data_IF_614170969652
#
_entry.id   IF_614170969652
#
_cell.length_a   1.000
_cell.length_b   1.000
_cell.length_c   1.000
_cell.angle_alpha   90.00
_cell.angle_beta   90.00
_cell.angle_gamma   90.00
#
_symmetry.space_group_name_H-M   'P 1'
#
loop_
_entity.id
_entity.type
_entity.pdbx_description
1 polymer ?
#
# COMPACT_ATOMS: atom_id res chain seq x y z
N UNK A 1 -1.20 6.98 38.41
CA UNK A 1 -1.70 6.51 37.20
C UNK A 1 -2.14 7.55 36.27
N UNK A 2 -1.82 7.25 35.09
CA UNK A 2 -1.60 8.63 33.86
C UNK A 2 -3.41 9.32 33.53
N UNK A 3 -3.37 10.31 34.59
CA UNK A 3 -4.28 10.67 34.58
C UNK A 3 -6.21 10.50 33.08
N UNK A 4 -7.03 10.76 33.67
CA UNK A 4 -7.63 10.36 32.97
C UNK A 4 -7.97 11.60 31.79
N UNK A 5 -7.43 13.08 31.37
CA UNK A 5 -7.24 13.78 30.19
C UNK A 5 -6.04 12.99 29.38
N UNK A 6 -4.92 12.04 29.44
CA UNK A 6 -4.61 11.71 29.13
C UNK A 6 -4.70 11.10 28.20
N UNK A 7 -5.60 10.04 28.01
CA UNK A 7 -6.05 9.23 26.85
C UNK A 7 -7.70 9.64 26.54
N UNK A 8 -7.91 9.73 25.30
CA UNK A 8 -9.25 9.78 24.52
C UNK A 8 -10.00 8.85 25.36
N UNK A 9 -11.40 9.37 24.86
CA UNK A 9 -12.17 8.11 25.58
C UNK A 9 -11.83 6.64 24.59
N UNK A 10 -11.94 6.58 23.72
CA UNK A 10 -11.87 5.05 22.42
C UNK A 10 -10.35 4.52 23.27
N UNK A 11 -9.12 5.24 23.16
CA UNK A 11 -8.09 4.68 23.98
C UNK A 11 -8.12 4.17 25.30
N UNK A 12 -8.79 4.96 26.39
CA UNK A 12 -9.06 4.05 27.56
C UNK A 12 -9.76 3.18 27.31
N UNK A 13 -10.66 2.74 26.35
CA UNK A 13 -11.50 1.65 26.18
C UNK A 13 -10.97 0.64 25.69
N UNK A 14 -9.52 0.98 24.91
CA UNK A 14 -8.54 -0.36 24.67
C UNK A 14 -8.11 -0.34 25.34
N UNK A 15 -7.56 -0.12 26.26
CA UNK A 15 -7.10 0.26 27.95
C UNK A 15 -7.79 -0.74 28.42
N UNK A 16 -8.70 -0.37 28.95
CA UNK A 16 -9.46 -1.25 29.95
C UNK A 16 -10.01 -2.80 29.69
N UNK A 17 -9.90 -3.05 27.98
CA UNK A 17 -10.50 -4.28 27.49
C UNK A 17 -9.18 -5.10 28.02
N UNK A 18 -9.69 -6.42 28.58
CA UNK A 18 -8.86 -7.66 28.87
C UNK A 18 -9.45 -8.89 28.15
N UNK A 19 -9.86 -8.50 27.35
CA UNK A 19 -10.05 -9.79 26.41
C UNK A 19 -9.32 -10.04 25.87
N UNK A 20 -9.33 -12.17 25.76
CA UNK A 20 -8.36 -12.30 25.46
C UNK A 20 -7.92 -12.60 23.72
N UNK A 21 -9.14 -11.72 22.75
CA UNK A 21 -8.78 -11.40 21.61
C UNK A 21 -9.51 -10.21 21.20
N UNK A 22 -8.64 -8.99 20.73
CA UNK A 22 -9.24 -7.82 20.88
C UNK A 22 -8.76 -7.30 18.93
N UNK A 23 -9.71 -6.93 18.61
CA UNK A 23 -9.52 -6.10 17.40
C UNK A 23 -9.82 -4.80 17.37
N UNK A 24 -9.08 -3.89 16.64
CA UNK A 24 -9.58 -2.31 16.50
C UNK A 24 -9.41 -2.26 15.00
N UNK A 25 -10.63 -1.66 14.68
CA UNK A 25 -11.08 -1.19 13.30
C UNK A 25 -10.98 0.53 13.77
N UNK A 26 -9.73 1.13 12.87
CA UNK A 26 -9.73 2.19 13.00
C UNK A 26 -9.68 3.25 12.38
N UNK A 27 -9.59 4.74 12.45
CA UNK A 27 -8.94 5.21 10.93
C UNK A 27 -7.48 5.24 11.78
N UNK A 28 -7.24 6.18 10.37
CA UNK A 28 -5.71 6.21 10.45
C UNK A 28 -5.59 7.05 11.18
N UNK A 29 -4.29 7.52 11.92
CA UNK A 29 -3.51 8.35 12.55
C UNK A 29 -3.80 8.79 13.99
N UNK A 30 -4.73 7.81 14.77
CA UNK A 30 -5.13 8.54 15.79
C UNK A 30 -4.45 7.99 17.16
N UNK A 31 -3.54 7.43 16.89
CA UNK A 31 -2.86 7.06 17.78
C UNK A 31 -3.12 5.49 18.98
N UNK A 32 -3.69 5.15 18.09
CA UNK A 32 -4.22 3.73 18.34
C UNK A 32 -2.54 2.93 18.86
N UNK A 33 -1.67 3.06 17.82
CA UNK A 33 -0.23 2.22 18.30
C UNK A 33 0.54 2.53 19.22
N UNK A 34 0.28 3.65 19.50
CA UNK A 34 1.02 4.54 20.83
C UNK A 34 0.58 4.21 21.90
N UNK A 35 -1.44 4.05 21.86
CA UNK A 35 -1.67 4.20 23.15
C UNK A 35 -1.32 2.39 23.79
N UNK A 36 -1.23 1.46 22.81
CA UNK A 36 -1.16 -0.07 22.61
C UNK A 36 0.21 0.16 23.40
N UNK A 37 1.19 0.70 22.75
CA UNK A 37 2.71 0.91 23.06
C UNK A 37 2.88 0.75 24.96
N UNK A 38 1.83 2.33 25.39
CA UNK A 38 1.55 2.65 26.75
C UNK A 38 0.97 1.20 27.40
N UNK A 39 -0.19 0.46 26.62
CA UNK A 39 -0.79 -0.50 27.45
C UNK A 39 0.36 -2.11 27.73
N UNK A 40 1.31 -2.49 26.87
CA UNK A 40 2.07 -3.27 26.89
C UNK A 40 2.77 -3.18 27.63
N UNK A 41 3.26 -1.66 28.23
CA UNK A 41 4.36 -1.13 29.06
C UNK A 41 3.76 -1.16 30.63
N UNK A 42 2.54 -0.92 30.70
CA UNK A 42 1.90 -0.60 31.87
C UNK A 42 1.75 -2.21 32.37
N UNK A 43 1.59 -3.39 31.49
CA UNK A 43 1.31 -4.76 31.84
C UNK A 43 2.41 -5.04 32.44
N UNK A 44 3.96 -4.87 31.63
CA UNK A 44 5.25 -5.41 32.11
C UNK A 44 5.73 -4.73 33.29
N UNK A 45 5.17 -3.42 33.38
CA UNK A 45 5.59 -2.69 35.00
C UNK A 45 4.75 -3.56 36.30
N UNK A 46 3.84 -4.91 36.18
CA UNK A 46 2.95 -5.08 36.88
C UNK A 46 4.01 -6.31 37.37
N UNK A 47 3.90 -6.40 38.98
CA UNK A 47 4.70 -7.64 39.36
C UNK A 47 4.22 -9.48 39.08
N UNK A 48 2.87 -8.70 38.98
CA UNK A 48 1.71 -10.01 38.41
C UNK A 48 2.26 -10.48 37.10
N UNK A 49 3.20 -9.80 35.87
CA UNK A 49 3.48 -10.19 34.60
C UNK A 49 4.53 -10.86 34.44
N UNK A 50 4.49 -11.98 34.03
CA UNK A 50 4.98 -13.28 33.76
C UNK A 50 5.48 -13.91 32.13
N UNK A 51 5.12 -13.39 31.29
CA UNK A 51 5.00 -13.67 29.88
C UNK A 51 5.34 -12.43 29.07
N UNK A 52 6.14 -12.96 27.91
CA UNK A 52 7.15 -11.86 27.21
C UNK A 52 5.82 -11.11 25.94
N UNK A 53 5.57 -9.87 25.46
CA UNK A 53 4.74 -9.46 24.81
C UNK A 53 6.25 -9.70 23.40
N UNK A 54 5.05 -9.67 22.55
CA UNK A 54 5.67 -9.86 21.06
C UNK A 54 5.17 -8.59 20.03
N UNK A 55 5.47 -7.91 19.22
CA UNK A 55 4.97 -7.26 18.38
C UNK A 55 5.36 -7.03 17.05
N UNK A 56 4.41 -6.98 15.94
CA UNK A 56 4.57 -7.72 14.64
C UNK A 56 4.42 -6.24 14.24
N UNK A 57 5.26 -5.35 13.22
CA UNK A 57 3.98 -4.26 12.47
C UNK A 57 4.42 -4.57 10.87
N UNK A 58 4.29 -4.05 10.23
CA UNK A 58 4.25 -3.96 8.62
C UNK A 58 5.89 -3.93 7.94
N UNK A 59 6.36 -3.11 8.58
CA UNK A 59 7.60 -3.31 8.79
C UNK A 59 9.06 -2.97 9.90
N UNK A 60 10.19 -3.14 9.41
CA UNK A 60 11.41 -3.14 10.78
C UNK A 60 11.21 -1.41 11.24
N UNK A 61 10.90 -0.20 10.15
CA UNK A 61 11.16 0.46 10.56
C UNK A 61 9.92 1.36 11.65
N UNK A 62 8.34 0.24 11.39
CA UNK A 62 7.44 0.93 11.95
C UNK A 62 7.72 0.15 13.52
N UNK A 63 8.20 -1.38 13.40
CA UNK A 63 8.43 -2.14 14.61
C UNK A 63 9.36 -1.29 15.26
N UNK A 64 10.15 -0.71 14.71
CA UNK A 64 11.09 0.37 15.75
C UNK A 64 10.50 1.32 16.64
N UNK A 65 9.94 2.41 15.92
CA UNK A 65 9.06 3.22 16.19
C UNK A 65 8.73 3.04 16.99
N UNK A 66 7.41 1.64 17.47
CA UNK A 66 6.68 1.13 18.30
C UNK A 66 7.45 1.08 19.73
N UNK A 67 8.82 0.41 19.66
CA UNK A 67 9.69 0.32 20.64
C UNK A 67 9.66 1.51 21.42
N UNK A 68 10.43 2.86 20.29
CA UNK A 68 11.32 3.80 21.02
C UNK A 68 9.46 4.77 21.50
N UNK A 69 8.47 4.24 21.42
CA UNK A 69 7.14 4.74 22.04
C UNK A 69 7.31 3.91 23.40
N UNK A 70 7.28 2.76 23.22
CA UNK A 70 7.55 1.81 24.36
C UNK A 70 8.87 2.24 25.77
N UNK A 71 9.93 2.61 24.80
CA UNK A 71 10.45 3.20 26.00
C UNK A 71 10.57 4.45 26.45
N UNK A 72 9.70 5.30 25.92
CA UNK A 72 9.26 6.76 26.04
C UNK A 72 8.53 6.98 27.02
N UNK A 73 7.38 5.59 27.51
CA UNK A 73 6.67 5.32 28.32
C UNK A 73 7.10 4.70 29.46
N UNK A 74 8.04 4.10 29.28
CA UNK A 74 9.14 3.18 30.52
C UNK A 74 10.19 4.76 31.18
N UNK A 75 10.38 5.40 30.72
CA UNK A 75 10.93 6.59 31.18
C UNK A 75 10.05 7.29 31.46
N UNK A 76 8.76 7.67 31.85
CA UNK A 76 7.43 8.25 32.18
C UNK A 76 6.89 7.49 33.35
N UNK A 77 6.99 6.65 33.28
CA UNK A 77 6.62 5.88 34.35
C UNK A 77 7.36 5.18 35.03
N UNK A 78 8.74 5.82 35.20
CA UNK A 78 10.15 5.17 36.21
C UNK A 78 9.87 6.85 36.60
N UNK A 79 9.94 7.79 35.92
CA UNK A 79 9.79 8.69 36.77
C UNK A 79 9.20 9.02 37.76
N UNK A 80 7.34 8.92 37.46
CA UNK A 80 6.18 8.73 38.33
C UNK A 80 6.37 7.60 39.74
N UNK A 81 6.83 6.89 38.98
CA UNK A 81 7.32 5.88 40.37
C UNK A 81 8.33 5.53 41.34
N UNK A 82 9.38 6.71 40.78
CA UNK A 82 10.48 6.36 41.43
C UNK A 82 11.48 5.43 41.53
N UNK A 83 11.20 4.25 40.22
CA UNK A 83 11.91 2.87 39.85
C UNK A 83 13.17 3.66 39.20
N UNK A 84 14.06 3.03 39.48
CA UNK A 84 15.05 3.36 38.32
C UNK A 84 14.79 2.07 37.30
N UNK A 85 14.50 2.45 35.49
CA UNK A 85 14.75 1.41 34.89
C UNK A 85 16.58 1.13 34.56
N UNK A 86 16.99 0.09 34.19
CA UNK A 86 18.91 0.31 34.24
C UNK A 86 18.93 1.24 33.05
N UNK A 87 19.78 1.95 32.86
CA UNK A 87 20.39 2.45 31.90
C UNK A 87 20.89 1.96 30.65
N UNK A 88 21.56 0.80 31.13
CA UNK A 88 21.89 0.14 30.22
C UNK A 88 21.04 -1.23 29.98
N UNK A 89 19.70 -0.49 29.30
CA UNK A 89 19.09 -1.12 27.86
C UNK A 89 20.48 -1.79 26.91
N UNK A 90 21.06 -2.75 27.10
CA UNK A 90 22.17 -3.39 25.96
C UNK A 90 21.03 -3.70 24.71
N UNK A 91 21.55 -2.81 23.65
CA UNK A 91 20.40 -2.89 22.98
C UNK A 91 20.96 -4.24 22.31
N UNK A 92 20.28 -5.23 22.55
CA UNK A 92 20.33 -6.34 21.88
C UNK A 92 20.09 -6.04 20.20
N UNK A 93 20.87 -7.00 19.40
CA UNK A 93 20.32 -6.79 18.06
C UNK A 93 19.25 -6.91 17.59
N UNK A 94 18.34 -7.30 18.52
CA UNK A 94 17.12 -7.96 17.94
C UNK A 94 15.90 -6.83 19.35
N UNK A 95 15.75 -5.93 18.44
CA UNK A 95 14.91 -4.86 18.89
C UNK A 95 14.24 -5.36 20.27
N UNK A 96 14.24 -5.46 21.84
CA UNK A 96 13.57 -5.48 22.47
C UNK A 96 13.75 -4.63 24.09
N UNK A 97 12.90 -4.63 24.63
CA UNK A 97 12.83 -4.16 26.09
C UNK A 97 13.08 -4.90 26.91
N UNK A 98 13.66 -4.87 28.46
CA UNK A 98 13.67 -5.94 29.13
C UNK A 98 13.03 -5.44 30.38
N UNK A 99 12.30 -5.74 31.43
CA UNK A 99 11.48 -5.49 32.44
C UNK A 99 12.39 -5.88 33.82
N UNK A 100 11.84 -4.97 34.82
CA UNK A 100 12.39 -6.07 36.47
C UNK A 100 12.29 -7.69 36.82
N UNK A 101 10.83 -7.66 36.53
CA UNK A 101 10.34 -8.97 36.39
C UNK A 101 10.96 -9.99 35.39
N UNK A 102 12.04 -9.68 34.67
CA UNK A 102 12.13 -10.16 33.70
C UNK A 102 11.75 -11.06 32.20
N UNK A 103 10.36 -9.59 32.44
CA UNK A 103 9.57 -10.14 31.46
C UNK A 103 10.01 -9.39 29.97
N UNK A 104 9.62 -9.31 28.72
CA UNK A 104 10.34 -8.40 27.61
C UNK A 104 9.14 -8.16 26.59
N UNK A 105 8.98 -6.97 26.14
CA UNK A 105 8.14 -6.54 24.61
C UNK A 105 9.51 -6.36 23.69
N UNK A 106 9.15 -7.63 22.68
CA UNK A 106 9.87 -7.69 21.78
C UNK A 106 8.90 -6.98 20.06
N UNK A 107 10.14 -6.27 19.31
CA UNK A 107 10.26 -6.37 18.37
C UNK A 107 10.09 -7.27 17.09
N UNK A 108 9.02 -7.48 16.69
CA UNK A 108 9.52 -8.92 14.85
C UNK A 108 9.45 -8.19 14.30
N UNK A 109 10.14 -9.13 12.81
CA UNK A 109 9.35 -8.60 11.48
C UNK A 109 8.40 -8.55 11.16
N UNK A 110 7.91 -8.35 10.04
CA UNK A 110 6.39 -8.76 9.25
C UNK A 110 6.71 -9.99 8.80
N UNK A 111 7.37 -10.46 8.90
CA UNK A 111 7.94 -12.11 8.54
C UNK A 111 7.00 -13.26 9.30
N UNK A 112 5.76 -13.64 9.10
CA UNK A 112 5.21 -14.43 9.74
C UNK A 112 5.60 -15.97 10.74
N UNK A 113 6.30 -16.35 10.00
CA UNK A 113 7.51 -17.17 10.54
C UNK A 113 8.22 -17.12 11.70
N UNK A 114 8.15 -15.57 11.90
CA UNK A 114 8.82 -14.81 13.15
C UNK A 114 7.92 -14.97 14.52
N UNK A 115 7.10 -15.40 14.17
CA UNK A 115 5.93 -15.24 15.09
C UNK A 115 6.03 -16.59 15.66
N UNK A 116 6.41 -17.61 15.38
CA UNK A 116 6.54 -19.21 15.39
C UNK A 116 7.10 -19.33 16.39
N UNK A 117 6.44 -20.75 17.69
CA UNK A 117 7.23 -21.12 18.80
C UNK A 117 7.45 -20.03 20.06
N UNK A 118 6.95 -18.78 19.47
CA UNK A 118 7.01 -17.72 21.07
C UNK A 118 5.39 -17.82 21.69
N UNK A 119 5.78 -17.44 22.94
CA UNK A 119 4.96 -17.70 23.77
C UNK A 119 4.19 -16.16 24.43
N UNK A 120 2.89 -15.70 24.82
CA UNK A 120 2.90 -14.51 25.45
C UNK A 120 1.78 -13.74 24.97
N UNK A 121 2.03 -12.69 25.13
CA UNK A 121 0.86 -11.73 24.21
C UNK A 121 1.53 -10.97 22.85
N UNK A 122 0.45 -11.11 22.15
CA UNK A 122 0.78 -10.82 20.85
C UNK A 122 0.31 -9.81 20.47
N UNK A 123 0.44 -8.40 20.02
CA UNK A 123 0.25 -7.33 19.15
C UNK A 123 0.68 -7.24 18.01
N UNK A 124 -0.25 -7.56 17.04
CA UNK A 124 -0.08 -7.26 15.18
C UNK A 124 -1.02 -6.01 15.23
N UNK A 125 -0.23 -5.17 14.38
CA UNK A 125 -0.34 -3.58 14.23
C UNK A 125 -0.23 -3.24 12.63
N UNK A 126 -0.94 -3.01 12.19
CA UNK A 126 -1.37 -2.63 10.70
C UNK A 126 -1.72 -3.74 10.32
N UNK A 127 -2.39 -4.96 11.24
CA UNK A 127 -2.02 -6.26 10.38
C UNK A 127 -2.87 -6.53 8.86
N UNK A 128 -3.48 -5.62 8.41
CA UNK A 128 -3.91 -5.86 7.42
C UNK A 128 -2.80 -5.52 5.89
N UNK A 129 -1.89 -4.60 6.58
CA UNK A 129 -0.84 -4.95 5.76
C UNK A 129 0.17 -5.49 5.45
N UNK A 130 -0.17 -6.63 6.35
CA UNK A 130 1.18 -7.56 6.05
C UNK A 130 0.74 -8.54 5.05
N UNK A 131 2.27 -9.26 4.26
CA UNK A 131 1.96 -9.63 3.02
C UNK A 131 1.31 -10.63 3.51
N UNK A 132 0.90 -11.55 4.42
CA UNK A 132 -0.11 -12.68 4.36
C UNK A 132 -0.51 -12.62 6.00
N UNK A 133 -1.65 -11.87 6.06
CA UNK A 133 -2.37 -11.57 7.50
C UNK A 133 -3.11 -12.83 7.62
N UNK A 134 -3.40 -13.81 7.10
CA UNK A 134 -4.04 -14.79 7.46
C UNK A 134 -3.12 -16.55 8.06
N UNK A 135 -2.08 -16.13 7.37
CA UNK A 135 -0.32 -17.06 8.02
C UNK A 135 -0.10 -16.91 9.12
N UNK A 136 -0.48 -15.07 9.07
CA UNK A 136 0.40 -14.21 10.32
C UNK A 136 -0.46 -14.76 11.55
N UNK A 137 -1.94 -14.55 11.46
CA UNK A 137 -3.24 -15.25 12.62
C UNK A 137 -2.99 -16.35 13.10
N UNK A 138 -2.77 -17.12 12.06
CA UNK A 138 -2.83 -18.86 11.69
C UNK A 138 -1.44 -19.09 12.81
N UNK A 139 -0.38 -18.24 12.28
CA UNK A 139 0.96 -18.47 13.48
C UNK A 139 0.96 -18.09 15.20
N UNK A 140 0.05 -16.45 14.87
CA UNK A 140 0.05 -16.40 16.53
C UNK A 140 -0.74 -16.65 16.79
N UNK A 141 -1.78 -16.82 16.69
CA UNK A 141 -2.93 -17.71 17.41
C UNK A 141 -2.76 -18.15 19.00
N UNK A 142 -1.92 -19.83 18.31
CA UNK A 142 -1.54 -20.73 19.37
C UNK A 142 -0.80 -20.28 20.01
N UNK A 143 0.16 -19.17 20.17
CA UNK A 143 1.24 -18.94 21.00
C UNK A 143 0.44 -17.92 21.88
N UNK A 144 -0.83 -17.71 22.48
CA UNK A 144 -1.78 -17.05 23.88
C UNK A 144 -2.50 -18.28 24.11
N UNK A 145 -2.17 -19.48 24.29
CA UNK A 145 -2.23 -20.69 24.88
C UNK A 145 -2.34 -20.66 26.31
N UNK A 146 -1.05 -20.35 26.51
CA UNK A 146 -0.45 -19.90 27.73
C UNK A 146 -0.83 -19.16 28.56
N UNK A 147 -1.42 -18.54 28.36
CA UNK A 147 -2.06 -17.53 29.27
C UNK A 147 -2.02 -15.93 28.62
N UNK A 148 -1.51 -15.72 27.51
CA UNK A 148 -1.32 -14.43 26.64
C UNK A 148 -3.18 -13.93 25.94
N UNK A 149 -2.71 -12.78 25.63
CA UNK A 149 -3.31 -12.09 24.39
C UNK A 149 -3.09 -11.91 22.94
N UNK A 150 -4.21 -11.68 22.37
CA UNK A 150 -4.33 -11.31 20.94
C UNK A 150 -4.74 -10.18 20.74
N UNK A 151 -3.55 -8.99 20.20
CA UNK A 151 -4.59 -7.81 20.16
C UNK A 151 -4.13 -7.47 18.51
N UNK A 152 -5.17 -7.12 17.99
CA UNK A 152 -4.80 -7.44 16.50
C UNK A 152 -5.25 -5.53 16.21
N UNK A 153 -4.79 -4.65 15.12
CA UNK A 153 -5.14 -3.29 15.04
C UNK A 153 -4.76 -3.17 13.64
N UNK A 154 -5.74 -2.35 13.43
CA UNK A 154 -5.78 -2.15 11.34
C UNK A 154 -6.29 -1.23 10.94
N UNK A 155 -6.07 -0.54 9.88
CA UNK A 155 -7.38 0.28 9.10
C UNK A 155 -7.83 -1.26 7.92
N UNK A 156 -8.78 -0.70 7.20
CA UNK A 156 -9.04 -1.83 6.05
C UNK A 156 -8.21 -1.85 5.06
N UNK A 157 -7.88 -2.74 4.58
CA UNK A 157 -7.19 -3.55 2.74
C UNK A 157 -8.60 -4.05 1.95
N UNK A 158 -9.17 -3.77 1.71
CA UNK A 158 -10.28 -4.29 0.56
C UNK A 158 -11.19 -4.67 1.01
N UNK A 159 -12.16 -5.26 0.56
CA UNK A 159 -13.25 -6.50 1.48
C UNK A 159 -12.62 -8.04 1.77
N UNK A 160 -12.06 -8.40 0.39
CA UNK A 160 -11.56 -9.41 0.39
C UNK A 160 -9.95 -9.59 1.45
N UNK A 161 -9.58 -8.81 1.76
CA UNK A 161 -8.39 -9.21 3.15
C UNK A 161 -9.00 -10.25 4.09
N UNK A 162 -8.04 -10.53 5.46
CA UNK A 162 -8.54 -11.42 6.30
C UNK A 162 -8.63 -10.69 6.87
N UNK A 163 -8.21 -9.20 7.52
CA UNK A 163 -8.94 -8.60 8.41
C UNK A 163 -10.40 -8.37 8.61
N UNK A 164 -10.93 -7.92 7.26
CA UNK A 164 -12.43 -7.78 6.60
C UNK A 164 -12.78 -9.07 7.24
N UNK A 165 -12.40 -10.11 6.49
CA UNK A 165 -13.39 -11.20 7.41
C UNK A 165 -13.20 -11.29 8.76
N UNK A 166 -12.29 -10.87 9.67
CA UNK A 166 -12.36 -11.24 11.08
C UNK A 166 -13.25 -10.52 11.91
N UNK A 167 -13.76 -9.01 11.17
CA UNK A 167 -14.01 -7.62 11.62
C UNK A 167 -15.21 -8.52 11.32
N UNK A 168 -15.97 -9.15 9.91
CA UNK A 168 -17.03 -9.34 9.72
C UNK A 168 -17.57 -10.55 10.30
N UNK A 169 -17.03 -11.72 10.60
CA UNK A 169 -16.84 -12.67 11.24
C UNK A 169 -17.60 -12.42 12.61
N UNK A 170 -16.72 -11.43 13.30
CA UNK A 170 -16.75 -10.92 14.81
C UNK A 170 -18.37 -9.92 15.00
N UNK A 171 -18.25 -9.14 14.34
CA UNK A 171 -19.75 -8.59 13.65
C UNK A 171 -20.85 -9.20 13.45
N UNK A 172 -21.34 -10.09 12.24
CA UNK A 172 -22.08 -10.49 11.87
C UNK A 172 -21.87 -12.28 11.96
N UNK A 173 -21.02 -12.78 11.79
CA UNK A 173 -21.19 -14.48 12.08
C UNK A 173 -21.32 -14.87 13.45
N UNK A 174 -21.41 -14.63 14.03
CA UNK A 174 -22.01 -14.98 15.44
C UNK A 174 -20.77 -15.51 16.49
N UNK A 175 -19.87 -14.58 15.90
CA UNK A 175 -18.31 -14.35 16.87
C UNK A 175 -17.89 -15.65 17.74
N UNK A 176 -17.56 -16.29 16.57
CA UNK A 176 -17.09 -18.16 17.12
C UNK A 176 -15.84 -17.35 18.13
N UNK A 177 -14.90 -16.46 17.66
CA UNK A 177 -13.51 -16.64 18.23
C UNK A 177 -13.79 -15.15 19.65
N UNK A 178 -14.52 -15.03 19.78
CA UNK A 178 -15.21 -14.13 20.80
C UNK A 178 -14.16 -13.19 20.90
N UNK A 179 -14.23 -12.32 19.83
CA UNK A 179 -13.23 -11.37 19.23
C UNK A 179 -13.99 -10.10 20.49
N UNK A 180 -13.01 -9.36 21.06
CA UNK A 180 -13.83 -8.08 21.31
C UNK A 180 -13.57 -7.08 20.04
N UNK A 181 -14.44 -6.64 20.03
CA UNK A 181 -14.59 -5.91 18.78
C UNK A 181 -14.48 -4.29 18.85
N UNK A 182 -13.63 -3.61 18.60
CA UNK A 182 -12.98 -2.17 18.55
C UNK A 182 -13.76 -1.37 17.39
N UNK A 183 -14.55 -0.66 16.97
CA UNK A 183 -14.14 0.01 15.95
C UNK A 183 -14.27 2.04 16.00
N UNK A 184 -13.31 2.54 15.23
CA UNK A 184 -13.56 4.15 15.65
C UNK A 184 -12.96 4.68 14.28
N UNK A 185 -14.12 5.12 14.00
CA UNK A 185 -14.11 6.12 12.77
C UNK A 185 -13.13 7.83 12.86
N UNK A 186 -12.61 8.33 11.94
CA UNK A 186 -12.25 9.52 11.96
C UNK A 186 -13.61 10.48 12.66
N UNK A 187 -14.63 10.30 12.31
CA UNK A 187 -15.54 11.02 13.03
C UNK A 187 -15.94 10.65 14.37
N UNK A 188 -16.22 9.19 14.49
CA UNK A 188 -15.79 9.00 16.05
C UNK A 188 -14.54 9.50 16.93
N UNK A 189 -13.54 10.00 16.19
CA UNK A 189 -12.30 10.05 17.31
C UNK A 189 -12.64 11.72 17.03
N UNK A 190 -12.92 12.32 16.41
CA UNK A 190 -13.52 13.98 16.57
C UNK A 190 -14.28 14.13 17.31
N UNK A 191 -15.33 13.50 17.99
CA UNK A 191 -16.57 13.69 18.82
C UNK A 191 -15.98 13.22 20.51
N UNK A 192 -14.63 12.67 19.78
CA UNK A 192 -14.22 11.88 21.18
C UNK A 192 -13.13 13.01 21.86
N UNK A 193 -12.71 13.94 20.74
CA UNK A 193 -11.74 15.03 21.54
C UNK A 193 -10.04 14.84 20.35
N UNK A 194 -10.20 14.25 19.77
CA UNK A 194 -9.03 13.86 18.54
C UNK A 194 -8.72 15.24 18.42
N UNK A 195 -9.28 15.89 17.81
CA UNK A 195 -8.89 17.56 17.43
C UNK A 195 -8.06 18.14 18.46
N UNK A 196 -8.53 18.50 19.39
CA UNK A 196 -8.41 19.64 20.48
C UNK A 196 -6.78 18.60 21.01
N UNK A 197 -6.57 17.37 21.11
CA UNK A 197 -5.70 16.62 21.61
C UNK A 197 -4.13 16.66 20.39
N UNK A 198 -4.69 16.86 19.11
CA UNK A 198 -3.82 17.28 18.10
C UNK A 198 -3.38 18.85 18.32
N UNK A 199 -4.12 19.59 17.91
CA UNK A 199 -3.87 20.98 18.04
C UNK A 199 -3.09 21.46 19.68
N UNK A 200 -3.43 20.30 20.48
CA UNK A 200 -2.12 20.62 22.10
C UNK A 200 -0.53 20.37 21.47
N UNK A 201 -0.49 19.66 20.27
CA UNK A 201 0.81 19.08 20.17
C UNK A 201 1.38 19.49 19.02
N UNK A 202 0.75 20.21 18.15
CA UNK A 202 1.39 21.17 16.62
C UNK A 202 1.83 22.39 17.20
N UNK A 203 2.31 23.31 16.58
CA UNK A 203 3.08 24.56 16.43
C UNK A 203 1.94 25.42 16.67
N UNK A 204 1.80 26.50 17.15
CA UNK A 204 0.80 27.47 17.07
C UNK A 204 0.10 28.23 15.80
N UNK A 205 1.35 27.89 15.15
CA UNK A 205 1.26 28.33 13.76
C UNK A 205 0.62 27.06 12.41
N UNK A 206 0.60 26.21 12.97
CA UNK A 206 0.10 25.40 12.47
C UNK A 206 -1.61 25.62 11.50
N UNK A 207 -1.87 25.27 10.76
CA UNK A 207 -2.66 25.28 10.00
C UNK A 207 -4.17 25.10 10.63
N UNK A 208 -3.96 23.46 11.37
CA UNK A 208 -4.73 22.83 12.03
C UNK A 208 -5.33 23.36 13.60
N UNK A 209 -4.59 24.64 13.83
CA UNK A 209 -4.83 25.42 15.07
C UNK A 209 -6.05 26.33 14.72
N UNK A 210 -6.63 26.72 13.34
CA UNK A 210 -8.07 27.58 13.40
C UNK A 210 -8.92 26.75 12.76
N UNK A 211 -8.53 25.40 12.23
CA UNK A 211 -9.91 24.40 12.53
C UNK A 211 -11.22 24.10 13.48
N UNK A 212 -11.88 24.05 13.18
CA UNK A 212 -12.91 23.55 13.57
C UNK A 212 -13.01 21.87 13.30
N UNK A 213 -13.90 21.32 13.55
CA UNK A 213 -13.76 19.40 13.73
C UNK A 213 -14.36 18.84 12.39
N UNK A 214 -15.40 20.39 12.16
CA UNK A 214 -15.81 20.09 10.37
C UNK A 214 -14.88 20.46 9.38
N UNK A 215 -14.50 21.68 9.58
CA UNK A 215 -12.86 22.02 8.97
C UNK A 215 -11.92 21.01 8.85
N UNK A 216 -11.49 20.45 9.91
CA UNK A 216 -10.87 18.88 10.18
C UNK A 216 -10.86 17.97 8.88
N UNK A 217 -12.31 17.28 9.50
CA UNK A 217 -12.96 16.04 8.60
C UNK A 217 -13.06 16.57 7.08
N UNK A 218 -12.89 17.82 6.71
CA UNK A 218 -12.74 17.97 4.81
C UNK A 218 -12.04 18.41 4.59
N UNK A 219 -10.80 18.71 5.18
CA UNK A 219 -9.33 18.73 5.03
C UNK A 219 -8.78 17.68 4.68
N UNK A 220 -9.14 16.52 5.40
CA UNK A 220 -8.91 14.96 5.55
C UNK A 220 -9.31 14.15 4.44
N UNK A 221 -10.93 14.51 4.67
CA UNK A 221 -11.23 13.98 2.98
C UNK A 221 -10.75 14.79 1.78
N UNK A 222 -10.25 16.38 1.55
CA UNK A 222 -9.78 16.68 0.21
C UNK A 222 -8.55 16.19 0.15
N UNK A 223 -7.68 16.02 1.14
CA UNK A 223 -6.20 15.44 1.27
C UNK A 223 -6.21 13.84 0.85
N UNK A 224 -6.97 13.02 0.77
CA UNK A 224 -7.02 11.73 0.45
C UNK A 224 -7.39 11.76 -1.29
N UNK A 225 -6.65 10.41 -1.81
CA UNK A 225 -6.11 10.15 -2.82
C UNK A 225 -7.79 10.63 -3.85
N UNK A 226 -9.02 9.64 -3.27
CA UNK A 226 -10.26 9.54 -3.49
C UNK A 226 -11.25 9.54 -2.26
N UNK A 227 -12.65 8.93 -3.03
CA UNK A 227 -13.37 8.90 -1.85
C UNK A 227 -13.26 7.55 -1.17
N UNK A 228 -13.25 6.70 -2.24
CA UNK A 228 -12.70 4.98 -1.63
C UNK A 228 -11.71 5.08 -0.60
N UNK A 229 -10.64 5.72 -0.81
CA UNK A 229 -9.23 5.80 -0.17
C UNK A 229 -9.73 6.72 1.25
N UNK A 230 -10.77 7.95 1.39
CA UNK A 230 -11.07 8.00 2.60
C UNK A 230 -11.53 7.47 3.48
N UNK A 231 -12.89 6.64 2.74
CA UNK A 231 -13.16 5.49 3.55
C UNK A 231 -12.82 4.37 3.64
N UNK A 232 -12.01 3.93 3.15
CA UNK A 232 -11.19 3.06 3.90
C UNK A 232 -10.07 2.94 5.01
N UNK A 233 -9.22 4.21 5.02
CA UNK A 233 -8.69 4.54 5.77
C UNK A 233 -8.78 5.32 6.84
N UNK A 234 -9.79 6.14 6.68
CA UNK A 234 -10.51 6.95 7.97
C UNK A 234 -11.95 6.64 8.25
N UNK A 235 -12.69 5.70 7.56
CA UNK A 235 -14.53 5.48 8.24
C UNK A 235 -14.60 4.16 8.30
N UNK A 236 -13.40 3.45 8.46
CA UNK A 236 -13.70 2.04 8.70
C UNK A 236 -14.54 1.45 7.05
N UNK A 237 -14.52 1.86 6.34
CA UNK A 237 -15.17 0.73 5.20
C UNK A 237 -14.65 0.19 4.22
N UNK A 238 -14.17 -1.00 4.20
CA UNK A 238 -13.61 -1.68 3.21
C UNK A 238 -14.17 -1.19 2.00
N UNK A 239 -12.89 -1.37 0.80
CA UNK A 239 -13.16 -0.99 -0.35
C UNK A 239 -13.79 -2.22 -1.21
N UNK A 240 -14.49 -2.04 -2.55
CA UNK A 240 -15.25 -3.04 -2.62
C UNK A 240 -14.03 -3.67 -3.40
N UNK A 241 -13.50 -4.92 -3.36
CA UNK A 241 -12.76 -5.25 -4.27
C UNK A 241 -13.58 -6.40 -5.32
N UNK A 242 -14.38 -6.97 -5.41
CA UNK A 242 -15.20 -7.25 -6.42
C UNK A 242 -15.85 -6.19 -7.52
N UNK A 243 -15.92 -5.05 -7.56
CA UNK A 243 -16.35 -4.42 -8.63
C UNK A 243 -14.87 -4.12 -9.49
N UNK A 244 -13.46 -4.08 -8.74
CA UNK A 244 -12.59 -3.65 -10.08
C UNK A 244 -11.67 -5.08 -10.55
N UNK A 245 -11.21 -4.30 -11.98
CA UNK A 245 -10.21 -5.81 -12.52
C UNK A 245 -8.41 -6.15 -11.45
N UNK A 246 -8.30 -4.86 -10.80
CA UNK A 246 -7.24 -5.22 -10.18
C UNK A 246 -7.58 -4.53 -8.64
N UNK A 247 -7.59 -4.90 -7.86
CA UNK A 247 -7.73 -4.75 -6.06
C UNK A 247 -7.23 -3.61 -5.32
N UNK A 248 -8.24 -2.55 -4.95
CA UNK A 248 -7.78 -1.70 -3.44
C UNK A 248 -6.35 -1.94 -3.09
N UNK A 249 -5.91 -3.46 -2.42
CA UNK A 249 -5.06 -3.61 -1.71
C UNK A 249 -3.89 -3.78 -3.01
N UNK A 250 -4.47 -4.54 -4.29
CA UNK A 250 -3.13 -4.57 -4.98
C UNK A 250 -2.60 -3.31 -5.54
N UNK A 251 -3.00 -2.66 -5.80
CA UNK A 251 -2.73 -1.07 -6.56
C UNK A 251 -2.01 0.13 -5.19
N UNK A 252 -2.18 -0.77 -4.11
CA UNK A 252 -1.72 0.11 -2.80
C UNK A 252 -0.57 -0.20 -2.28
N UNK A 253 -0.23 -1.72 -2.66
CA UNK A 253 1.30 -2.37 -2.40
C UNK A 253 2.11 -2.21 -3.77
N UNK A 254 1.27 -1.36 -4.58
CA UNK A 254 2.16 -0.89 -5.48
C UNK A 254 3.07 0.42 -5.61
N UNK A 255 2.41 1.43 -5.04
CA UNK A 255 2.70 2.55 -4.69
C UNK A 255 3.76 2.67 -4.34
N UNK A 256 4.81 3.77 -4.84
CA UNK A 256 5.80 4.22 -4.13
C UNK A 256 5.43 4.64 -2.51
N UNK A 257 6.54 4.49 -1.51
CA UNK A 257 6.20 5.41 -0.19
C UNK A 257 5.98 6.58 -0.11
N UNK A 258 5.28 7.53 0.78
CA UNK A 258 4.60 8.86 0.25
C UNK A 258 5.86 9.67 0.37
N UNK A 259 7.07 8.56 1.51
CA UNK A 259 7.93 9.92 1.38
C UNK A 259 9.24 9.49 0.32
N UNK A 260 8.70 8.82 -0.77
CA UNK A 260 9.72 8.66 -2.12
C UNK A 260 9.50 9.81 -3.03
N UNK A 261 10.32 10.93 -3.06
CA UNK A 261 10.13 11.99 -3.69
C UNK A 261 10.71 12.12 -5.45
N UNK A 262 11.78 10.97 -5.19
CA UNK A 262 12.67 10.36 -5.82
C UNK A 262 12.53 9.60 -6.95
N UNK A 263 11.27 9.13 -6.72
CA UNK A 263 10.62 8.12 -8.12
C UNK A 263 10.84 8.27 -9.75
N UNK A 264 10.76 9.50 -10.19
CA UNK A 264 11.28 10.26 -11.49
C UNK A 264 12.63 9.91 -11.83
N UNK A 265 13.61 9.30 -10.88
CA UNK A 265 14.60 9.58 -10.92
C UNK A 265 15.60 8.32 -11.96
N UNK A 266 15.79 8.15 -13.00
CA UNK A 266 16.34 6.85 -13.80
C UNK A 266 17.31 6.84 -12.74
N UNK A 267 17.70 5.33 -12.72
CA UNK A 267 18.65 5.17 -12.15
C UNK A 267 19.89 4.70 -13.12
N UNK A 268 20.85 5.44 -12.76
CA UNK A 268 22.13 5.10 -13.95
C UNK A 268 22.61 3.69 -14.21
N UNK A 269 23.09 4.22 -15.29
CA UNK A 269 23.79 2.55 -15.83
C UNK A 269 23.21 2.14 -16.71
N UNK A 270 22.54 0.68 -17.29
CA UNK A 270 22.15 -0.12 -18.29
C UNK A 270 21.09 -0.97 -18.46
N UNK A 271 19.98 0.08 -17.59
CA UNK A 271 19.15 -0.78 -17.33
C UNK A 271 18.19 -0.12 -18.06
N UNK A 272 17.21 -1.06 -18.85
CA UNK A 272 16.48 -0.70 -20.20
C UNK A 272 15.49 0.21 -19.99
N UNK A 273 14.86 0.40 -20.59
CA UNK A 273 13.83 1.93 -20.44
C UNK A 273 12.45 1.22 -21.41
N UNK A 274 11.11 1.41 -21.21
CA UNK A 274 9.95 0.62 -21.84
C UNK A 274 9.05 2.03 -21.68
N UNK A 275 8.23 2.34 -23.06
CA UNK A 275 7.46 3.18 -23.03
C UNK A 275 6.33 2.70 -23.38
N UNK A 276 5.00 2.80 -22.85
CA UNK A 276 3.40 2.63 -23.46
C UNK A 276 3.03 4.12 -24.15
N UNK A 277 2.07 4.15 -24.52
CA UNK A 277 1.27 5.53 -25.28
C UNK A 277 -0.09 5.29 -25.84
N UNK A 278 -0.83 5.65 -24.71
CA UNK A 278 -2.10 5.83 -25.47
C UNK A 278 -2.42 7.06 -26.16
N UNK A 279 -3.00 7.35 -26.87
CA UNK A 279 -3.48 8.54 -27.88
C UNK A 279 -4.49 8.66 -27.89
N UNK A 280 -4.81 10.16 -26.61
CA UNK A 280 -6.28 11.32 -27.51
C UNK A 280 -6.35 11.81 -28.08
N UNK A 281 -7.81 12.77 -27.98
CA UNK A 281 -7.32 13.87 -28.65
C UNK A 281 -8.24 15.23 -28.45
N UNK A 282 -9.45 15.01 -28.13
CA UNK A 282 -10.51 16.52 -27.80
C UNK A 282 -11.17 15.87 -26.23
N UNK A 283 -11.01 14.59 -25.86
CA UNK A 283 -11.82 14.51 -25.16
C UNK A 283 -10.99 13.24 -23.90
N UNK A 284 -10.18 12.82 -24.68
CA UNK A 284 -9.53 11.37 -24.05
C UNK A 284 -7.81 12.14 -23.77
N UNK A 285 -7.21 11.72 -22.57
CA UNK A 285 -5.80 11.85 -22.66
C UNK A 285 -5.14 11.30 -23.79
N UNK A 286 -3.91 12.26 -23.69
CA UNK A 286 -2.88 10.97 -24.61
C UNK A 286 -1.88 11.14 -22.98
N UNK A 287 -1.43 9.58 -22.55
CA UNK A 287 -0.39 9.33 -21.62
C UNK A 287 0.71 8.87 -22.31
N UNK A 288 1.75 9.24 -21.84
CA UNK A 288 3.27 8.57 -22.28
C UNK A 288 3.73 7.83 -20.58
N UNK A 289 3.80 6.46 -20.63
CA UNK A 289 4.17 5.95 -19.77
C UNK A 289 5.18 5.22 -19.75
N UNK A 290 6.59 5.68 -18.91
CA UNK A 290 8.18 5.27 -19.14
C UNK A 290 8.39 4.36 -17.87
N UNK A 291 8.69 3.21 -18.14
CA UNK A 291 8.80 1.77 -17.02
C UNK A 291 10.85 1.81 -17.23
N UNK A 292 11.20 1.46 -15.84
CA UNK A 292 12.88 1.20 -16.21
C UNK A 292 12.58 -0.14 -15.77
N UNK A 293 12.89 -0.82 -16.33
CA UNK A 293 13.46 -2.35 -15.85
C UNK A 293 15.11 -2.58 -14.56
N UNK A 294 14.86 -2.79 -13.23
CA UNK A 294 15.87 -3.04 -12.30
C UNK A 294 15.38 -4.31 -11.47
N UNK A 295 16.37 -5.71 -12.13
CA UNK A 295 16.57 -6.85 -11.62
C UNK A 295 15.12 -7.52 -11.57
N UNK A 296 13.88 -7.49 -12.75
CA UNK A 296 12.71 -8.13 -12.86
C UNK A 296 12.02 -6.92 -12.51
N UNK A 297 12.10 -6.84 -11.75
CA UNK A 297 10.57 -5.41 -11.31
C UNK A 297 10.71 -3.68 -12.40
N UNK A 298 9.58 -3.64 -12.63
CA UNK A 298 9.51 -2.53 -13.52
C UNK A 298 9.46 -1.18 -12.59
N UNK A 299 9.67 -0.11 -12.92
CA UNK A 299 10.16 0.92 -12.02
C UNK A 299 9.21 2.36 -12.76
N UNK A 300 8.43 2.51 -12.35
CA UNK A 300 7.85 3.96 -13.29
C UNK A 300 8.93 5.13 -12.98
N UNK A 301 8.94 5.88 -13.73
CA UNK A 301 9.93 6.70 -14.10
C UNK A 301 9.34 8.31 -14.41
N UNK A 302 8.57 8.10 -15.30
CA UNK A 302 7.80 9.46 -16.13
C UNK A 302 6.29 8.79 -16.46
N UNK A 303 5.29 9.61 -16.04
CA UNK A 303 4.22 9.74 -16.36
C UNK A 303 3.68 11.24 -17.32
N UNK A 304 3.56 10.73 -18.27
CA UNK A 304 3.47 12.79 -19.23
C UNK A 304 2.26 12.13 -19.65
N UNK A 305 1.29 13.30 -18.97
CA UNK A 305 -0.46 13.47 -19.36
C UNK A 305 -0.70 14.03 -20.52
N UNK A 306 -1.12 14.41 -21.41
CA UNK A 306 -1.01 15.55 -22.24
C UNK A 306 -2.88 15.65 -22.69
N UNK A 307 -3.74 16.83 -22.18
CA UNK A 307 -4.48 17.21 -22.34
C UNK A 307 -5.03 18.20 -23.68
N UNK A 308 -5.86 17.46 -24.55
CA UNK A 308 -6.49 18.34 -25.69
C UNK A 308 -4.89 19.15 -26.56
N UNK A 309 -4.14 18.28 -26.49
CA UNK A 309 -2.75 18.90 -26.88
C UNK A 309 -2.76 18.51 -28.78
N UNK A 310 -2.16 19.15 -29.71
CA UNK A 310 -2.02 19.09 -31.05
C UNK A 310 -0.97 17.93 -31.45
N UNK A 311 -1.27 17.02 -32.45
CA UNK A 311 -0.25 16.10 -32.52
C UNK A 311 1.23 16.31 -32.87
N UNK A 312 1.47 17.56 -32.97
CA UNK A 312 2.92 17.95 -33.22
C UNK A 312 3.65 18.37 -31.84
N UNK A 313 2.84 18.34 -30.73
CA UNK A 313 3.47 18.40 -29.49
C UNK A 313 3.42 17.50 -28.80
N UNK A 314 2.74 16.06 -29.02
CA UNK A 314 2.39 14.64 -28.47
C UNK A 314 4.05 14.10 -29.18
N UNK A 315 3.57 14.15 -30.59
CA UNK A 315 4.94 13.96 -31.34
C UNK A 315 6.34 14.47 -30.76
N UNK A 316 6.88 15.95 -30.69
CA UNK A 316 7.87 16.28 -29.49
C UNK A 316 7.97 15.57 -28.38
N UNK A 317 6.79 15.37 -27.90
CA UNK A 317 7.05 14.65 -26.37
C UNK A 317 7.56 12.95 -26.88
N UNK A 318 6.83 12.35 -27.60
CA UNK A 318 7.89 11.27 -28.17
C UNK A 318 9.01 11.22 -28.73
N UNK A 319 9.70 12.32 -29.39
CA UNK A 319 11.27 12.45 -29.50
C UNK A 319 11.78 12.97 -28.94
N UNK A 320 11.08 13.75 -27.53
CA UNK A 320 11.70 13.73 -26.22
C UNK A 320 12.77 12.78 -25.45
N UNK A 321 11.12 11.69 -25.19
CA UNK A 321 11.44 10.57 -24.90
C UNK A 321 12.41 8.92 -25.41
N UNK A 322 12.26 9.53 -26.83
CA UNK A 322 13.28 8.46 -27.86
C UNK A 322 14.72 8.45 -27.63
N UNK A 323 15.29 10.11 -27.21
CA UNK A 323 16.32 10.10 -26.63
C UNK A 323 16.86 9.46 -25.65
N UNK A 324 16.10 9.47 -24.76
CA UNK A 324 16.63 8.29 -23.64
C UNK A 324 17.80 7.29 -24.05
N UNK A 325 18.77 6.51 -23.64
CA UNK A 325 19.81 6.09 -24.56
C UNK A 325 19.32 4.73 -24.05
N UNK A 326 18.85 4.30 -23.03
CA UNK A 326 18.48 2.91 -22.91
C UNK A 326 16.84 2.65 -23.09
N UNK A 327 16.35 3.34 -23.65
CA UNK A 327 14.48 3.43 -24.31
C UNK A 327 15.21 1.96 -25.29
N UNK A 328 14.00 0.68 -25.08
CA UNK A 328 14.59 -0.45 -25.98
C UNK A 328 13.47 -0.40 -26.75
N UNK A 329 12.34 -0.50 -25.85
CA UNK A 329 10.98 -0.85 -27.18
C UNK A 329 9.60 0.15 -26.71
N UNK A 330 8.64 0.71 -27.47
CA UNK A 330 7.67 1.41 -27.49
C UNK A 330 6.72 0.91 -27.95
N UNK A 331 5.55 0.91 -27.22
CA UNK A 331 3.95 0.45 -27.69
C UNK A 331 2.86 1.17 -27.29
N UNK A 332 2.55 1.57 -28.79
CA UNK A 332 1.79 2.84 -28.95
C UNK A 332 0.18 2.10 -29.48
N UNK A 333 -1.08 2.68 -28.73
CA UNK A 333 -2.13 2.59 -29.39
C UNK A 333 -2.40 3.14 -30.66
N UNK A 334 -2.97 1.97 -31.57
CA UNK A 334 -2.82 2.45 -33.35
C UNK A 334 -4.61 2.34 -33.43
N UNK A 335 -5.25 2.37 -32.09
CA UNK A 335 -7.02 2.35 -32.66
C UNK A 335 -7.32 3.86 -32.89
N UNK A 336 -8.23 3.61 -33.91
CA UNK A 336 -8.99 5.67 -34.33
C UNK A 336 -7.90 6.10 -34.57
N UNK A 337 -7.34 7.09 -33.79
CA UNK A 337 -6.71 8.30 -34.32
C UNK A 337 -5.40 8.19 -33.75
N UNK A 338 -5.20 7.23 -33.00
CA UNK A 338 -3.64 6.86 -32.79
C UNK A 338 -3.03 6.16 -34.16
N UNK A 339 -3.52 5.62 -34.94
CA UNK A 339 -3.12 5.05 -36.01
C UNK A 339 -1.76 5.37 -37.11
N UNK A 340 -2.65 6.84 -37.46
CA UNK A 340 -1.18 7.79 -38.23
C UNK A 340 -0.37 8.26 -36.92
N UNK A 341 -0.53 8.37 -35.63
CA UNK A 341 0.83 8.48 -35.22
C UNK A 341 1.97 7.63 -34.40
N UNK A 342 1.41 5.75 -34.89
CA UNK A 342 1.98 5.33 -34.48
C UNK A 342 2.75 4.92 -35.95
N UNK A 343 2.23 4.73 -37.10
CA UNK A 343 2.76 5.09 -38.42
C UNK A 343 3.75 6.00 -38.67
N UNK A 344 3.41 6.86 -38.28
CA UNK A 344 4.67 8.11 -38.29
C UNK A 344 5.99 7.83 -37.84
N UNK A 345 5.46 7.03 -36.16
CA UNK A 345 6.52 6.81 -35.35
C UNK A 345 7.49 6.06 -35.84
N UNK A 346 6.99 4.49 -36.73
CA UNK A 346 7.39 3.60 -36.71
C UNK A 346 8.21 3.48 -38.14
N UNK A 347 7.78 4.51 -39.01
CA UNK A 347 8.70 5.10 -40.23
C UNK A 347 9.73 5.65 -39.65
N UNK A 348 10.18 6.60 -38.47
CA UNK A 348 11.12 7.27 -38.13
C UNK A 348 12.02 6.67 -37.07
N UNK A 349 11.58 5.63 -36.28
CA UNK A 349 12.37 4.76 -35.34
C UNK A 349 12.51 3.44 -35.70
N UNK A 350 12.03 2.95 -36.77
CA UNK A 350 11.94 1.14 -36.93
C UNK A 350 10.84 0.81 -35.90
N UNK A 351 10.82 -0.43 -36.81
CA UNK A 351 9.39 -1.43 -36.35
C UNK A 351 9.94 -2.65 -35.19
N UNK A 352 11.52 -2.36 -35.09
CA UNK A 352 12.43 -3.10 -34.26
C UNK A 352 12.05 -2.42 -33.06
N UNK A 353 11.87 -0.78 -32.90
CA UNK A 353 11.98 -0.04 -31.73
C UNK A 353 10.07 0.38 -31.17
N UNK A 354 9.57 0.31 -32.08
CA UNK A 354 7.81 0.68 -31.87
C UNK A 354 7.30 -0.17 -32.82
N UNK A 355 5.95 -0.54 -31.68
CA UNK A 355 5.10 -1.45 -32.08
C UNK A 355 3.80 -0.76 -32.28
N UNK A 356 2.89 -0.97 -32.50
CA UNK A 356 1.52 -0.62 -32.70
C UNK A 356 0.87 -1.21 -33.03
N UNK A 357 -0.40 -1.14 -31.55
CA UNK A 357 -0.92 -2.47 -31.12
C UNK A 357 -2.55 -1.75 -31.35
N UNK A 358 -3.58 -2.56 -31.92
CA UNK A 358 -4.74 -2.06 -31.91
C UNK A 358 -5.70 -3.00 -31.04
N UNK A 359 -6.59 -1.75 -30.66
CA UNK A 359 -6.91 -2.55 -28.85
C UNK A 359 -8.55 -2.87 -29.72
N UNK A 360 -8.19 -4.68 -29.27
CA UNK A 360 -9.67 -5.44 -29.63
C UNK A 360 -10.01 -5.93 -28.11
N UNK A 361 -11.27 -7.05 -27.92
CA UNK A 361 -10.99 -7.76 -27.17
C UNK A 361 -10.11 -8.48 -26.36
N UNK A 362 -9.43 -8.88 -27.90
CA UNK A 362 -8.25 -9.97 -27.04
C UNK A 362 -7.41 -9.21 -27.14
N UNK A 363 -6.58 -8.24 -27.42
CA UNK A 363 -5.47 -7.41 -27.48
C UNK A 363 -6.16 -6.94 -26.00
N UNK A 364 -6.82 -6.37 -25.33
CA UNK A 364 -6.90 -5.94 -24.31
C UNK A 364 -6.97 -7.07 -22.97
N UNK A 365 -6.99 -7.97 -23.47
CA UNK A 365 -6.61 -9.04 -22.74
C UNK A 365 -5.52 -9.31 -22.59
N UNK A 366 -4.86 -9.42 -23.75
CA UNK A 366 -3.55 -9.51 -23.32
C UNK A 366 -2.37 -8.61 -22.93
N UNK A 367 -2.95 -7.27 -22.58
CA UNK A 367 -2.48 -6.25 -21.93
C UNK A 367 -2.53 -6.15 -20.67
N UNK A 368 -3.86 -6.44 -20.23
CA UNK A 368 -4.30 -6.25 -18.92
C UNK A 368 -4.10 -7.67 -17.98
N UNK A 369 -4.14 -8.52 -18.35
CA UNK A 369 -3.32 -9.82 -17.39
C UNK A 369 -2.41 -10.05 -17.33
N UNK A 370 -1.17 -9.68 -17.91
CA UNK A 370 0.27 -9.28 -17.57
C UNK A 370 0.78 -8.16 -16.41
N UNK A 371 -0.07 -6.94 -17.25
CA UNK A 371 -0.19 -6.18 -15.89
C UNK A 371 -0.45 -6.36 -14.67
N UNK A 372 -1.51 -6.81 -14.47
CA UNK A 372 -2.04 -7.25 -13.26
C UNK A 372 -1.13 -8.70 -13.00
N UNK A 373 -0.69 -9.64 -13.33
CA UNK A 373 -0.18 -10.08 -12.88
C UNK A 373 1.22 -9.34 -12.13
N UNK A 374 1.83 -8.61 -12.65
CA UNK A 374 2.94 -8.01 -12.51
C UNK A 374 2.91 -7.36 -10.89
N UNK A 375 2.15 -6.88 -10.81
CA UNK A 375 0.82 -5.79 -9.79
C UNK A 375 0.65 -7.05 -8.81
N UNK A 376 -0.05 -7.82 -8.67
CA UNK A 376 0.05 -9.19 -7.60
C UNK A 376 1.12 -9.98 -7.14
N UNK A 377 2.37 -9.88 -8.29
CA UNK A 377 3.64 -10.61 -7.90
C UNK A 377 4.47 -9.52 -7.20
N UNK A 378 3.94 -8.44 -7.06
CA UNK A 378 5.17 -6.70 -6.44
C UNK A 378 6.18 -6.75 -7.38
N UNK A 379 5.79 -7.07 -8.79
CA UNK A 379 7.17 -6.28 -9.49
C UNK A 379 6.99 -5.42 -10.42
N UNK A 380 6.11 -4.65 -10.12
CA UNK A 380 5.54 -3.57 -10.34
C UNK A 380 5.73 -2.28 -9.16
N UNK A 381 6.40 -0.82 -9.49
CA UNK A 381 6.21 0.26 -8.97
C UNK A 381 5.56 1.46 -9.67
N UNK A 382 4.55 1.94 -9.09
CA UNK A 382 3.84 2.95 -9.31
C UNK A 382 3.83 4.32 -8.67
N UNK A 383 3.55 5.24 -9.13
CA UNK A 383 3.33 6.76 -8.15
C UNK A 383 1.97 6.63 -7.27
N UNK A 384 2.07 6.95 -6.28
CA UNK A 384 1.02 7.13 -5.40
C UNK A 384 0.36 8.43 -5.44
N UNK A 385 -0.65 8.23 -6.68
CA UNK A 385 -1.35 9.93 -7.47
C UNK A 385 -2.58 9.11 -7.33
N UNK A 386 -3.44 9.98 -7.63
CA UNK A 386 -4.96 9.89 -6.97
C UNK A 386 -5.51 9.29 -8.81
N UNK A 387 -5.10 10.14 -9.80
CA UNK A 387 -5.80 9.88 -10.95
C UNK A 387 -5.47 8.42 -11.21
N UNK A 388 -3.74 8.44 -11.48
CA UNK A 388 -3.35 6.71 -11.61
C UNK A 388 -4.39 6.02 -10.87
N UNK A 389 -4.19 6.12 -9.56
CA UNK A 389 -5.33 4.70 -8.98
C UNK A 389 -6.33 4.91 -8.75
N UNK A 390 -7.36 5.93 -9.53
CA UNK A 390 -8.80 6.15 -9.77
C UNK A 390 -8.41 5.34 -11.64
N UNK A 391 -7.60 5.59 -12.41
CA UNK A 391 -7.43 5.00 -13.92
C UNK A 391 -7.75 3.37 -13.45
N UNK A 392 -6.73 2.95 -12.55
CA UNK A 392 -6.11 1.78 -12.57
C UNK A 392 -7.77 0.96 -11.84
N UNK A 393 -8.48 1.35 -10.80
CA UNK A 393 -9.28 0.97 -10.12
C UNK A 393 -10.73 0.70 -10.93
N UNK A 394 -11.14 1.90 -12.03
CA UNK A 394 -11.77 2.31 -12.85
C UNK A 394 -11.99 0.92 -13.61
N UNK A 395 -11.22 0.29 -14.60
CA UNK A 395 -11.18 -0.66 -15.18
C UNK A 395 -11.80 -2.26 -14.26
N UNK A 396 -12.54 -2.64 -15.69
CA UNK A 396 -13.61 -3.33 -14.91
C UNK A 396 -13.93 -4.88 -15.93
N UNK A 397 -14.07 -5.66 -15.57
CA UNK A 397 -14.76 -7.07 -16.23
C UNK A 397 -16.14 -7.09 -16.63
N UNK A 398 -16.88 -7.07 -17.81
CA UNK A 398 -18.31 -6.78 -17.71
C UNK A 398 -18.25 -8.29 -18.79
N UNK A 399 -19.20 -9.31 -18.99
CA UNK A 399 -19.75 -9.98 -19.68
C UNK A 399 -20.90 -9.13 -20.59
N UNK A 400 -20.86 -9.50 -21.65
CA UNK A 400 -22.05 -8.96 -22.90
C UNK A 400 -23.15 -10.15 -22.93
N UNK A 401 -24.23 -9.66 -23.09
CA UNK A 401 -25.32 -10.76 -23.71
C UNK A 401 -25.01 -12.07 -24.21
N UNK A 402 -24.05 -12.20 -24.67
CA UNK A 402 -23.60 -13.07 -25.64
C UNK A 402 -22.29 -14.23 -24.59
N UNK A 403 -22.10 -13.79 -23.62
CA UNK A 403 -21.07 -14.23 -22.82
C UNK A 403 -19.32 -13.97 -23.06
N UNK A 404 -19.38 -12.93 -23.95
CA UNK A 404 -18.30 -12.24 -24.34
C UNK A 404 -17.73 -11.66 -22.57
N UNK A 405 -16.45 -11.75 -22.73
CA UNK A 405 -15.65 -10.87 -22.02
C UNK A 405 -15.27 -9.41 -22.21
N UNK A 406 -15.61 -8.26 -21.78
CA UNK A 406 -14.81 -6.70 -22.06
C UNK A 406 -14.44 -6.42 -20.77
N UNK A 407 -13.21 -5.55 -21.11
CA UNK A 407 -13.30 -4.37 -20.47
C UNK A 407 -13.72 -3.30 -20.79
N UNK A 408 -14.57 -3.14 -19.56
CA UNK A 408 -14.98 -1.41 -19.30
C UNK A 408 -14.30 -0.60 -18.38
N UNK A 409 -14.39 0.81 -18.47
CA UNK A 409 -14.05 1.71 -17.72
C UNK A 409 -14.79 2.75 -17.46
N UNK A 410 -15.55 3.19 -16.39
CA UNK A 410 -16.05 4.27 -16.18
C UNK A 410 -15.98 5.74 -16.38
N UNK A 411 -16.60 6.66 -17.45
CA UNK A 411 -16.29 7.97 -17.99
C UNK A 411 -16.08 7.97 -16.23
N UNK A 412 -14.62 8.92 -16.29
CA UNK A 412 -14.80 9.82 -15.66
C UNK A 412 -14.42 11.18 -16.39
N UNK A 413 -14.90 12.09 -15.49
CA UNK A 413 -14.59 13.74 -16.10
C UNK A 413 -13.22 13.86 -16.51
N UNK A 414 -11.90 12.99 -16.72
CA UNK A 414 -10.64 12.87 -17.19
C UNK A 414 -10.06 11.87 -17.98
N UNK A 415 -11.14 10.77 -18.61
CA UNK A 415 -10.85 10.28 -19.32
C UNK A 415 -11.53 8.34 -19.92
N UNK A 416 -11.08 7.97 -20.16
CA UNK A 416 -11.33 6.58 -20.37
C UNK A 416 -10.12 5.25 -19.80
N UNK A 417 -9.63 5.72 -18.55
CA UNK A 417 -8.37 4.47 -17.74
C UNK A 417 -7.16 4.47 -18.83
N UNK A 418 -7.29 5.79 -19.47
CA UNK A 418 -5.97 5.83 -20.56
C UNK A 418 -4.77 5.92 -19.81
N UNK A 419 -4.67 6.33 -18.33
CA UNK A 419 -3.31 5.78 -17.60
C UNK A 419 -3.23 4.36 -17.67
N UNK A 420 -4.30 3.94 -17.26
CA UNK A 420 -4.58 2.39 -16.85
C UNK A 420 -3.49 1.73 -18.48
N UNK A 421 -4.04 2.08 -19.46
CA UNK A 421 -3.87 1.53 -20.75
C UNK A 421 -2.85 1.87 -21.40
N UNK A 422 -2.11 2.69 -21.10
CA UNK A 422 -0.37 3.45 -21.38
C UNK A 422 0.46 2.53 -20.36
N UNK A 423 0.22 2.20 -19.28
CA UNK A 423 1.03 1.54 -18.60
C UNK A 423 1.23 -0.10 -18.57
N UNK A 424 -1.00 -0.65 -19.19
CA UNK A 424 -0.47 -1.85 -19.63
C UNK A 424 0.42 -2.13 -20.97
N UNK A 425 0.32 -1.21 -21.99
CA UNK A 425 1.11 -0.88 -23.18
C UNK A 425 2.81 -0.86 -22.38
N UNK A 426 3.28 -0.42 -21.83
CA UNK A 426 4.52 -0.32 -21.19
C UNK A 426 5.06 -1.21 -20.39
N UNK A 427 4.16 -2.25 -19.81
CA UNK A 427 4.60 -3.87 -19.38
C UNK A 427 4.75 -4.30 -20.89
N UNK A 428 3.79 -4.82 -21.88
CA UNK A 428 3.93 -5.37 -22.90
C UNK A 428 5.19 -4.92 -23.63
N UNK A 429 5.75 -3.60 -23.39
CA UNK A 429 7.10 -3.18 -24.39
C UNK A 429 8.41 -4.26 -23.64
N UNK A 430 7.99 -4.35 -22.31
CA UNK A 430 9.36 -4.84 -21.38
C UNK A 430 9.03 -6.60 -22.20
N UNK A 431 7.92 -7.14 -21.55
CA UNK A 431 7.82 -8.57 -21.43
C UNK A 431 8.06 -9.06 -23.27
N UNK A 432 7.57 -8.11 -23.85
CA UNK A 432 7.98 -8.72 -25.51
C UNK A 432 9.63 -8.65 -26.22
N UNK A 433 10.27 -7.29 -25.22
CA UNK A 433 11.62 -7.04 -25.07
C UNK A 433 12.38 -8.46 -24.78
N UNK A 434 11.69 -8.87 -23.60
CA UNK A 434 12.60 -10.21 -22.60
C UNK A 434 12.31 -11.76 -24.32
N UNK A 435 11.34 -11.75 -24.63
CA UNK A 435 11.44 -12.73 -25.56
C UNK A 435 12.14 -12.56 -26.94
N UNK A 436 12.38 -11.69 -27.37
CA UNK A 436 13.05 -11.42 -28.44
C UNK A 436 14.16 -11.33 -28.26
N UNK A 437 15.08 -11.17 -26.96
CA UNK A 437 16.35 -11.60 -26.09
C UNK A 437 16.59 -12.81 -25.84
N UNK A 438 15.58 -13.71 -25.44
CA UNK A 438 15.88 -15.01 -25.09
C UNK A 438 16.02 -15.88 -26.05
N UNK A 439 15.31 -15.59 -27.36
CA UNK A 439 15.19 -16.27 -28.60
C UNK A 439 16.38 -16.40 -29.56
N UNK A 440 16.97 -14.98 -29.01
CA UNK A 440 18.85 -14.74 -29.82
C UNK A 440 19.82 -15.40 -29.16
N UNK A 441 19.51 -16.03 -27.67
CA UNK A 441 20.52 -16.55 -27.09
C UNK A 441 20.27 -17.67 -27.51
N UNK A 442 18.76 -18.60 -28.04
CA UNK A 442 18.81 -19.67 -27.91
C UNK A 442 19.49 -19.73 -29.62
N UNK A 443 19.23 -18.91 -30.06
CA UNK A 443 19.71 -19.30 -31.84
C UNK A 443 21.50 -19.19 -31.72
N UNK A 444 21.95 -18.66 -30.75
CA UNK A 444 23.28 -18.54 -31.03
C UNK A 444 24.36 -19.77 -30.35
N UNK A 445 23.38 -20.25 -29.40
CA UNK A 445 23.87 -21.71 -28.71
C UNK A 445 23.59 -22.57 -29.94
N UNK A 446 22.56 -22.88 -30.70
CA UNK A 446 22.44 -23.57 -31.68
C UNK A 446 23.53 -23.77 -32.99
N UNK A 447 24.07 -22.48 -33.27
CA UNK A 447 25.48 -21.98 -34.05
C UNK A 447 26.59 -22.71 -33.53
N UNK A 448 26.66 -22.99 -32.09
CA UNK A 448 28.24 -23.17 -31.75
C UNK A 448 28.27 -25.07 -31.43
N UNK A 449 27.17 -25.32 -31.82
CA UNK A 449 27.40 -26.52 -32.08
C UNK A 449 27.48 -27.56 -33.37
N UNK A 450 27.90 -27.10 -34.08
CA UNK A 450 28.51 -27.70 -35.44
C UNK A 450 30.22 -27.20 -35.88
N UNK A 451 30.94 -27.26 -35.61
CA UNK A 451 32.31 -27.81 -35.69
C UNK A 451 32.79 -28.94 -34.97
#
# INVERSE_FOLDING_TARGET
MLDDKFFLPYQRAWLTDNSRIKLMEKSRQIGMSWTSAYGLVRTHCLSSCRLDSWVASRDELQARLFLDDCKKFVSIIGLASGVEFDKDGKQSSAGSISFPNSTRIWSLSSNADAQAGKRGTRLLDEFALHPDPEKLYSIAYPGITWGGSLQIISTHRGSGNFFHKLVEEARYGGNPKKISLHRITLADALEQGFLDKLKSRLPAEHEVQEMDTTDYYNYIKNSCADEESFLQEYMCQPADDSAGFVSYDCISRCCYPDDCKDWHVIVGGNNPLYLGIDIGRSRDLSVFWLLEEISGTLYTREVSVLANMPFSEQEAELHRLMRLPNLRKVSIDQSGLGRQFAERATERYGSSRIEGISFSIGTKEMLAYPLRSRMEDGLLRIPNDTEIRADIRSVRREFTNGGIMRFSASRTSDGHADRFWALALAVHSADTSMLSNGMTLIKREEQVLIW
#
